data_IF_768144684480
#
_entry.id   IF_768144684480
#
_cell.length_a   1.000
_cell.length_b   1.000
_cell.length_c   1.000
_cell.angle_alpha   90.00
_cell.angle_beta   90.00
_cell.angle_gamma   90.00
#
_symmetry.space_group_name_H-M   'P 1'
#
loop_
_entity.id
_entity.type
_entity.pdbx_description
1 polymer ?
#
# COMPACT_ATOMS: atom_id res chain seq x y z
N UNK A 1 -28.81 -12.11 12.80
CA UNK A 1 -27.10 -11.82 12.18
C UNK A 1 -26.56 -13.23 11.18
N UNK A 2 -26.53 -12.47 10.34
CA UNK A 2 -26.14 -13.74 9.52
C UNK A 2 -24.31 -13.25 9.40
N UNK A 3 -23.32 -14.68 9.57
CA UNK A 3 -22.56 -15.01 9.67
C UNK A 3 -22.00 -15.18 8.25
N UNK A 4 -20.92 -13.50 7.58
CA UNK A 4 -20.56 -13.49 6.39
C UNK A 4 -19.33 -13.94 5.76
N UNK A 5 -18.25 -14.35 7.00
CA UNK A 5 -17.25 -15.13 6.58
C UNK A 5 -16.52 -15.67 7.97
N UNK A 6 -15.74 -17.24 8.08
CA UNK A 6 -15.36 -17.19 9.06
C UNK A 6 -13.67 -17.99 8.52
N UNK A 7 -12.83 -17.54 9.37
CA UNK A 7 -11.53 -17.42 9.15
C UNK A 7 -10.72 -17.43 10.07
N UNK A 8 -9.68 -17.57 10.18
CA UNK A 8 -8.53 -17.55 11.21
C UNK A 8 -7.77 -15.56 10.86
N UNK A 9 -7.65 -15.33 12.58
CA UNK A 9 -7.53 -14.02 12.19
C UNK A 9 -6.12 -13.87 11.78
N UNK A 10 -5.52 -14.96 11.51
CA UNK A 10 -4.10 -14.84 10.65
C UNK A 10 -3.96 -14.54 9.33
N UNK A 11 -5.12 -15.18 8.09
CA UNK A 11 -5.56 -15.23 7.03
C UNK A 11 -6.10 -13.51 6.85
N UNK A 12 -6.68 -12.88 8.43
CA UNK A 12 -6.82 -11.42 8.31
C UNK A 12 -5.85 -10.75 8.46
N UNK A 13 -4.69 -11.22 9.22
CA UNK A 13 -3.82 -10.01 9.21
C UNK A 13 -2.62 -10.40 8.60
N UNK A 14 -3.03 -11.01 7.16
CA UNK A 14 -1.91 -10.59 6.27
C UNK A 14 -2.59 -9.42 5.63
N UNK A 15 -2.18 -8.34 6.77
CA UNK A 15 -2.12 -6.77 6.42
C UNK A 15 -0.39 -6.28 5.78
N UNK A 16 -1.04 -6.24 4.34
CA UNK A 16 0.18 -5.54 3.81
C UNK A 16 0.44 -3.93 4.16
N UNK A 17 1.50 -4.15 4.41
CA UNK A 17 2.29 -3.02 5.27
C UNK A 17 2.09 -2.04 4.13
N UNK A 18 1.76 -0.64 4.59
CA UNK A 18 0.81 0.06 3.99
C UNK A 18 2.53 1.42 4.65
N UNK A 19 2.94 2.18 3.48
CA UNK A 19 4.00 2.78 4.02
C UNK A 19 3.53 4.45 3.10
N UNK A 20 3.92 5.16 3.91
CA UNK A 20 3.87 7.06 2.54
C UNK A 20 5.06 7.03 2.42
N UNK A 21 5.04 7.36 1.34
CA UNK A 21 6.31 7.78 0.76
C UNK A 21 6.29 9.14 0.26
N UNK A 22 7.18 10.01 0.48
CA UNK A 22 7.25 11.48 -0.05
C UNK A 22 8.72 11.25 -1.04
N UNK A 23 8.27 11.88 -2.19
CA UNK A 23 9.30 11.53 -3.04
C UNK A 23 9.73 13.32 -3.19
N UNK A 24 10.47 14.03 -3.93
CA UNK A 24 11.00 15.52 -3.66
C UNK A 24 10.82 15.63 -5.34
N UNK A 25 10.83 14.99 -6.32
CA UNK A 25 10.92 15.13 -8.14
C UNK A 25 10.45 13.39 -8.04
N UNK A 26 10.22 13.62 -9.64
CA UNK A 26 10.32 12.25 -10.36
C UNK A 26 8.40 11.47 -10.31
N UNK A 27 7.42 12.32 -9.55
CA UNK A 27 6.07 11.76 -9.48
C UNK A 27 5.81 10.59 -10.57
N UNK A 28 6.06 10.70 -11.91
CA UNK A 28 6.13 10.19 -13.01
C UNK A 28 6.56 8.84 -13.06
N UNK A 29 7.96 8.78 -12.73
CA UNK A 29 9.03 7.58 -12.83
C UNK A 29 8.23 6.94 -11.42
N UNK A 30 8.25 7.48 -10.84
CA UNK A 30 7.61 6.81 -9.18
C UNK A 30 6.38 5.73 -9.65
N UNK A 31 5.20 6.91 -9.92
CA UNK A 31 4.16 5.96 -10.78
C UNK A 31 4.23 4.54 -11.84
N UNK A 32 5.29 5.05 -12.76
CA UNK A 32 6.01 3.74 -13.64
C UNK A 32 6.45 2.89 -12.75
N UNK A 33 7.65 3.09 -11.83
CA UNK A 33 7.83 2.21 -11.36
C UNK A 33 7.38 1.18 -10.06
N UNK A 34 6.42 1.55 -9.72
CA UNK A 34 5.49 1.34 -8.66
C UNK A 34 4.36 0.28 -9.44
N UNK A 35 4.17 0.68 -10.58
CA UNK A 35 3.18 0.19 -11.83
C UNK A 35 4.20 -1.20 -12.08
N UNK A 36 5.29 -1.03 -12.32
CA UNK A 36 6.19 -2.17 -13.49
C UNK A 36 6.42 -3.70 -11.91
N UNK A 37 6.31 -3.08 -10.88
CA UNK A 37 6.22 -3.62 -9.65
C UNK A 37 5.13 -4.56 -9.01
N UNK A 38 4.07 -3.80 -9.61
CA UNK A 38 2.92 -3.98 -9.25
C UNK A 38 2.38 -3.73 -7.80
N UNK A 39 2.76 -2.62 -7.14
CA UNK A 39 2.24 -2.32 -5.77
C UNK A 39 1.64 -1.27 -6.18
N UNK A 40 0.20 -1.02 -5.39
CA UNK A 40 -0.26 -0.36 -5.05
C UNK A 40 0.25 0.73 -5.03
N UNK A 41 -0.41 2.05 -5.41
CA UNK A 41 0.12 3.39 -5.49
C UNK A 41 -1.12 4.45 -5.38
N UNK A 42 -0.72 5.52 -4.26
CA UNK A 42 -2.34 5.99 -3.99
C UNK A 42 -1.59 7.40 -4.13
N UNK A 43 -1.90 8.29 -5.16
CA UNK A 43 -1.20 9.71 -4.81
C UNK A 43 -2.36 11.07 -3.83
N UNK A 44 -1.87 11.27 -2.42
CA UNK A 44 -3.10 11.71 -1.43
C UNK A 44 -2.07 12.77 -1.01
N UNK A 45 -2.49 14.01 -1.16
CA UNK A 45 -2.19 15.50 -0.40
C UNK A 45 -1.05 15.77 -1.31
N UNK A 46 -0.11 15.34 -2.28
CA UNK A 46 1.37 15.66 -2.66
C UNK A 46 2.36 14.82 -2.37
N UNK A 47 1.93 13.92 -1.34
CA UNK A 47 2.58 12.14 -1.19
C UNK A 47 2.01 11.51 -1.86
N UNK A 48 2.95 9.39 -1.73
CA UNK A 48 2.58 8.90 -2.20
C UNK A 48 2.13 8.02 -1.22
N UNK A 49 0.99 6.75 -1.17
CA UNK A 49 0.91 5.94 -0.07
C UNK A 49 1.24 4.39 -1.35
N UNK A 50 1.81 3.55 -0.57
CA UNK A 50 1.89 2.46 -1.24
C UNK A 50 1.81 1.39 -0.50
N UNK A 51 1.40 0.59 -1.02
CA UNK A 51 0.96 -0.84 -0.36
C UNK A 51 1.94 -1.75 -0.81
N UNK A 52 3.04 -2.54 -0.11
CA UNK A 52 4.19 -3.05 -0.13
C UNK A 52 3.78 -4.78 0.70
N UNK A 53 3.99 -5.89 0.15
CA UNK A 53 3.56 -7.26 0.96
C UNK A 53 4.50 -7.50 2.08
N UNK A 54 5.72 -6.86 2.45
CA UNK A 54 7.16 -7.33 3.14
C UNK A 54 8.20 -6.03 3.04
N UNK A 55 8.97 -6.15 3.71
CA UNK A 55 10.26 -5.10 4.05
C UNK A 55 11.27 -5.13 2.95
N UNK A 56 11.25 -6.84 2.25
CA UNK A 56 12.43 -6.40 0.71
C UNK A 56 11.79 -6.15 0.01
N UNK A 57 10.27 -6.12 -0.46
CA UNK A 57 9.36 -5.52 -1.46
C UNK A 57 9.58 -4.32 -1.33
N UNK A 58 9.68 -3.68 -0.38
CA UNK A 58 9.36 -2.03 0.17
C UNK A 58 11.28 -1.70 -0.26
N UNK A 59 12.54 -1.96 0.24
CA UNK A 59 13.68 -1.75 0.20
C UNK A 59 13.66 -2.17 -1.44
N UNK A 60 13.77 -3.07 -2.40
CA UNK A 60 13.41 -2.91 -3.71
C UNK A 60 13.07 -1.69 -4.67
N UNK A 61 11.59 -1.83 -3.82
CA UNK A 61 11.35 -0.19 -4.21
C UNK A 61 12.18 1.19 -4.28
N UNK A 62 12.82 1.08 -3.04
CA UNK A 62 13.27 2.23 -2.90
C UNK A 62 14.94 2.49 -3.38
N UNK A 63 15.60 1.43 -3.38
CA UNK A 63 16.55 1.34 -4.71
C UNK A 63 16.36 1.36 -6.06
N UNK A 64 14.87 0.92 -6.71
CA UNK A 64 14.39 1.28 -7.99
C UNK A 64 14.27 2.87 -7.84
N UNK A 65 13.78 3.65 -7.44
CA UNK A 65 13.60 4.72 -6.92
C UNK A 65 15.50 5.69 -7.00
N UNK A 66 16.00 5.07 -6.24
CA UNK A 66 17.61 5.84 -5.94
C UNK A 66 18.22 5.65 -7.42
N UNK A 67 17.74 4.34 -7.89
CA UNK A 67 18.84 3.90 -9.63
C UNK A 67 18.10 4.68 -10.43
N UNK A 68 16.77 5.37 -10.53
CA UNK A 68 16.59 6.99 -10.95
C UNK A 68 16.59 8.09 -10.47
N UNK A 69 17.50 8.37 -9.59
CA UNK A 69 18.07 9.77 -9.04
C UNK A 69 16.84 10.21 -8.44
N UNK A 70 15.39 9.31 -7.95
CA UNK A 70 14.45 10.13 -7.47
C UNK A 70 14.58 10.28 -5.76
N UNK A 71 14.37 11.50 -5.72
CA UNK A 71 14.73 12.05 -4.20
C UNK A 71 13.69 11.62 -3.24
N UNK A 72 14.02 10.45 -1.99
CA UNK A 72 12.96 10.13 -1.22
C UNK A 72 13.16 11.28 0.10
N UNK A 73 12.26 11.79 0.36
CA UNK A 73 12.19 13.18 1.42
C UNK A 73 11.44 12.27 2.61
N UNK A 74 11.07 11.35 2.27
CA UNK A 74 10.60 10.80 3.50
C UNK A 74 9.94 9.52 3.38
N UNK A 75 9.72 8.30 4.48
CA UNK A 75 9.13 7.28 4.82
C UNK A 75 8.72 6.90 5.85
N UNK A 76 6.99 7.03 5.83
CA UNK A 76 6.51 6.57 6.92
C UNK A 76 5.61 5.50 7.21
N UNK A 77 6.21 4.93 8.28
CA UNK A 77 4.88 3.51 8.29
C UNK A 77 3.66 3.86 8.75
N UNK A 78 2.36 3.54 8.15
CA UNK A 78 1.36 3.40 8.28
C UNK A 78 0.86 2.36 8.97
N UNK A 79 0.63 2.63 9.98
CA UNK A 79 -0.32 1.17 11.09
C UNK A 79 -1.94 0.97 10.04
N UNK A 80 -1.77 -0.12 10.02
CA UNK A 80 -3.47 -0.07 9.04
C UNK A 80 -4.35 -0.83 10.84
N UNK A 81 -4.99 -0.22 11.36
CA UNK A 81 -6.09 -0.68 12.29
C UNK A 81 -6.67 -1.63 12.10
N UNK A 82 -6.53 -2.56 12.27
CA UNK A 82 -7.90 -3.82 12.60
C UNK A 82 -9.41 -3.04 12.14
N UNK A 83 -9.63 -2.11 12.54
CA UNK A 83 -10.82 -1.37 12.26
C UNK A 83 -10.76 -1.08 11.06
N UNK A 84 -9.53 -0.41 10.33
CA UNK A 84 -9.45 0.33 9.01
C UNK A 84 -9.49 -1.16 7.99
N UNK A 85 -8.74 -2.00 8.09
CA UNK A 85 -9.00 -3.14 7.78
C UNK A 85 -10.43 -3.89 7.43
N UNK A 86 -11.09 -3.88 8.91
CA UNK A 86 -12.25 -4.25 8.69
C UNK A 86 -13.35 -3.64 7.91
N UNK A 87 -13.15 -2.38 7.61
CA UNK A 87 -13.85 -1.50 6.89
C UNK A 87 -14.06 -1.78 5.23
N UNK A 88 -12.45 -1.94 4.64
CA UNK A 88 -12.15 -1.92 3.98
C UNK A 88 -12.84 -3.59 3.02
N UNK A 89 -12.42 -4.59 3.85
CA UNK A 89 -13.42 -5.69 3.71
C UNK A 89 -14.64 -5.99 3.68
N UNK A 90 -15.66 -4.88 4.32
CA UNK A 90 -16.75 -5.21 4.26
C UNK A 90 -17.51 -4.11 3.38
N UNK A 91 -16.56 -2.75 2.48
CA UNK A 91 -16.61 -2.40 1.29
C UNK A 91 -16.07 -2.97 0.33
N UNK A 92 -15.13 -3.58 0.21
CA UNK A 92 -15.22 -4.79 -1.36
C UNK A 92 -16.50 -6.32 -1.53
N UNK A 93 -16.83 -5.99 -0.71
CA UNK A 93 -17.95 -7.31 -0.42
C UNK A 93 -19.04 -6.73 -0.73
N UNK A 94 -19.61 -5.36 -0.51
CA UNK A 94 -20.66 -4.59 -1.12
C UNK A 94 -20.77 -4.54 -2.71
N UNK A 95 -19.47 -3.85 -3.22
CA UNK A 95 -19.38 -3.88 -4.61
C UNK A 95 -19.17 -4.77 -5.21
N UNK A 96 -18.94 -6.71 -5.14
CA UNK A 96 -18.90 -7.55 -5.69
C UNK A 96 -20.38 -8.05 -5.64
N UNK A 97 -21.28 -7.59 -5.08
CA UNK A 97 -22.88 -7.93 -5.10
C UNK A 97 -23.63 -7.27 -5.81
N UNK A 98 -23.13 -6.24 -6.55
CA UNK A 98 -24.03 -5.10 -7.13
C UNK A 98 -23.84 -5.32 -8.73
#
# INVERSE_FOLDING_TARGET
>A
GRLVREGSVEEFISVKQQFQLQVGTGDEETRLICMEMNIPLIAQNGHFVVSVSDDEQLNTLIDRLRAQDITIQGITPRKISLEDFFIDVIEANQEAAS
#
